data_IF_888868971174
#
_entry.id   IF_888868971174
#
_cell.length_a   1.000
_cell.length_b   1.000
_cell.length_c   1.000
_cell.angle_alpha   90.00
_cell.angle_beta   90.00
_cell.angle_gamma   90.00
#
_symmetry.space_group_name_H-M   'P 1'
#
loop_
_entity.id
_entity.type
_entity.pdbx_description
1 polymer ?
#
# COMPACT_ATOMS: atom_id res chain seq x y z
N UNK A 1 47.05 48.97 -10.47
CA UNK A 1 46.14 48.45 -9.70
C UNK A 1 45.40 49.77 -10.06
N UNK A 2 44.10 49.84 -10.70
CA UNK A 2 43.32 50.79 -11.32
C UNK A 2 41.74 51.37 -10.63
N UNK A 3 42.03 52.44 -9.92
CA UNK A 3 41.48 52.95 -9.12
C UNK A 3 39.42 53.06 -9.13
N UNK A 4 38.49 52.06 -9.16
CA UNK A 4 37.20 51.68 -9.45
C UNK A 4 36.15 52.72 -8.86
N UNK A 5 36.99 53.57 -8.05
CA UNK A 5 35.81 54.70 -7.26
C UNK A 5 35.78 55.76 -8.05
N UNK A 6 36.51 56.24 -8.71
CA UNK A 6 36.17 57.86 -9.88
C UNK A 6 35.04 57.45 -10.95
N UNK A 7 33.81 58.08 -10.94
CA UNK A 7 32.80 57.95 -11.82
C UNK A 7 33.68 59.00 -13.14
N UNK A 8 33.73 57.65 -14.15
CA UNK A 8 34.29 57.70 -15.24
C UNK A 8 33.19 59.60 -15.66
N UNK A 9 34.17 60.53 -16.14
CA UNK A 9 33.95 61.39 -16.37
C UNK A 9 33.67 61.74 -18.40
N UNK A 10 31.94 61.71 -18.36
CA UNK A 10 31.84 61.57 -19.59
C UNK A 10 32.11 62.79 -20.57
N UNK A 11 32.50 62.28 -21.78
CA UNK A 11 33.34 62.44 -22.65
C UNK A 11 32.39 62.87 -24.10
N UNK A 12 31.77 64.07 -24.17
CA UNK A 12 30.74 63.96 -25.32
C UNK A 12 31.20 63.70 -26.73
N UNK A 13 32.44 63.56 -27.07
CA UNK A 13 33.46 63.02 -28.37
C UNK A 13 32.92 61.39 -28.37
N UNK A 14 32.38 60.71 -27.17
CA UNK A 14 32.23 59.00 -27.16
C UNK A 14 31.17 59.39 -28.14
N UNK A 15 30.41 59.83 -27.99
CA UNK A 15 28.93 59.94 -28.57
C UNK A 15 28.89 60.30 -30.06
N UNK A 16 29.97 61.33 -30.74
CA UNK A 16 30.11 60.64 -32.03
C UNK A 16 30.65 59.69 -32.58
N UNK A 17 31.71 58.86 -31.71
CA UNK A 17 32.20 58.28 -32.22
C UNK A 17 30.91 56.78 -32.57
N UNK A 18 30.31 56.66 -31.67
CA UNK A 18 29.07 55.74 -31.43
C UNK A 18 27.79 55.81 -32.74
N UNK A 19 27.77 57.09 -33.13
CA UNK A 19 26.91 57.36 -34.10
C UNK A 19 27.69 56.88 -35.60
N UNK A 20 28.85 57.28 -35.76
CA UNK A 20 29.67 57.17 -36.29
C UNK A 20 30.11 55.53 -36.98
N UNK A 21 29.93 54.61 -35.79
CA UNK A 21 29.73 52.93 -35.45
C UNK A 21 28.40 52.85 -36.14
N UNK A 22 27.91 53.55 -35.83
CA UNK A 22 26.13 53.09 -36.35
C UNK A 22 25.93 52.93 -38.11
N UNK A 23 26.13 54.25 -38.35
CA UNK A 23 26.89 54.66 -39.77
C UNK A 23 27.03 53.63 -40.60
N UNK A 24 28.00 53.64 -40.22
CA UNK A 24 29.09 52.36 -40.49
C UNK A 24 28.55 50.84 -40.71
N UNK A 25 28.24 50.41 -39.16
CA UNK A 25 26.82 49.40 -39.57
C UNK A 25 25.91 49.65 -40.40
N UNK A 26 25.34 50.23 -40.56
CA UNK A 26 24.37 50.40 -41.40
C UNK A 26 24.30 50.20 -42.95
N UNK A 27 25.50 50.58 -43.55
CA UNK A 27 26.25 50.67 -44.53
C UNK A 27 26.63 49.45 -44.98
N UNK A 28 26.82 48.63 -44.27
CA UNK A 28 27.02 47.18 -44.44
C UNK A 28 26.12 46.20 -44.47
N UNK A 29 26.35 45.28 -45.61
CA UNK A 29 24.70 44.37 -45.58
C UNK A 29 25.31 43.48 -44.46
N UNK A 30 24.00 42.63 -44.45
CA UNK A 30 24.16 41.62 -42.98
C UNK A 30 25.00 40.70 -43.50
N UNK A 31 26.27 40.36 -42.58
CA UNK A 31 26.54 39.05 -43.03
C UNK A 31 26.19 37.48 -42.47
N UNK A 32 25.20 38.24 -41.86
CA UNK A 32 24.26 36.67 -41.37
C UNK A 32 23.51 36.19 -42.11
N UNK A 33 23.84 34.45 -42.29
CA UNK A 33 22.64 34.22 -43.72
C UNK A 33 22.35 33.32 -42.47
N UNK A 34 20.51 33.23 -42.35
CA UNK A 34 19.83 32.32 -41.29
C UNK A 34 19.58 31.20 -42.29
N UNK A 35 19.03 29.96 -41.29
CA UNK A 35 19.88 28.50 -41.23
C UNK A 35 18.17 27.88 -42.83
N UNK A 36 17.30 29.24 -42.37
CA UNK A 36 16.10 29.44 -43.13
C UNK A 36 16.53 29.79 -44.69
N UNK A 37 17.37 30.62 -44.82
CA UNK A 37 17.63 31.08 -45.91
C UNK A 37 18.92 29.65 -46.93
N UNK A 38 19.80 29.36 -45.50
CA UNK A 38 20.51 28.17 -46.52
C UNK A 38 19.46 27.12 -46.68
N UNK A 39 18.50 27.02 -46.37
CA UNK A 39 17.21 25.74 -47.10
C UNK A 39 17.44 24.81 -45.63
N UNK A 40 18.10 25.33 -45.02
CA UNK A 40 18.28 24.33 -43.95
C UNK A 40 17.03 23.99 -42.80
N UNK A 41 16.12 23.41 -42.64
CA UNK A 41 15.23 23.07 -42.41
C UNK A 41 15.76 21.70 -41.01
N UNK A 42 15.52 22.76 -39.87
CA UNK A 42 16.01 22.09 -38.69
C UNK A 42 15.15 20.59 -38.38
N UNK A 43 15.76 19.72 -38.78
CA UNK A 43 14.61 18.63 -38.65
C UNK A 43 14.62 18.44 -36.49
N UNK A 44 13.03 18.35 -36.19
CA UNK A 44 13.21 18.49 -35.00
C UNK A 44 14.01 16.77 -34.07
N UNK A 45 14.81 17.17 -32.77
CA UNK A 45 15.07 15.79 -32.84
C UNK A 45 14.07 15.51 -31.68
N UNK A 46 13.67 14.74 -32.25
CA UNK A 46 12.28 13.87 -31.50
C UNK A 46 13.39 13.13 -30.05
N UNK A 47 13.70 13.24 -29.23
CA UNK A 47 13.92 12.94 -27.78
C UNK A 47 12.81 12.33 -27.29
N UNK A 48 13.06 10.49 -28.10
CA UNK A 48 12.02 9.60 -27.46
C UNK A 48 12.66 9.70 -26.13
N UNK A 49 11.78 9.95 -25.08
CA UNK A 49 11.93 9.97 -23.45
C UNK A 49 11.27 8.25 -23.55
N UNK A 50 12.64 7.07 -23.61
CA UNK A 50 12.71 5.96 -23.14
C UNK A 50 11.76 6.12 -21.59
N UNK A 51 10.54 5.60 -21.53
CA UNK A 51 9.83 5.46 -20.55
C UNK A 51 11.10 4.91 -19.67
N UNK A 52 11.32 4.97 -18.05
CA UNK A 52 12.00 4.58 -16.77
C UNK A 52 11.71 2.98 -17.29
N UNK A 53 12.20 2.34 -17.16
CA UNK A 53 12.41 0.94 -17.57
C UNK A 53 11.20 0.52 -16.20
N UNK A 54 9.98 -0.81 -16.45
CA UNK A 54 9.53 -0.64 -14.85
C UNK A 54 10.49 -0.91 -13.57
N UNK A 55 10.25 0.17 -12.58
CA UNK A 55 11.42 -0.60 -11.38
C UNK A 55 10.73 -2.12 -11.01
N UNK A 56 11.63 -2.91 -11.01
CA UNK A 56 11.47 -4.18 -10.95
C UNK A 56 11.77 -4.17 -9.67
N UNK A 57 10.55 -3.95 -8.55
CA UNK A 57 10.68 -4.30 -6.84
C UNK A 57 11.12 -5.36 -6.77
N UNK A 58 12.59 -6.05 -6.76
CA UNK A 58 12.97 -7.76 -6.12
C UNK A 58 12.30 -7.76 -4.32
N UNK A 59 10.98 -7.57 -4.98
CA UNK A 59 10.12 -7.93 -3.41
C UNK A 59 10.62 -9.61 -3.23
N UNK A 60 10.98 -9.52 -1.88
CA UNK A 60 10.83 -11.17 -1.84
C UNK A 60 9.79 -11.82 -1.99
N UNK A 61 9.57 -12.50 -3.27
CA UNK A 61 8.12 -13.54 -3.02
C UNK A 61 7.61 -13.78 -1.79
N UNK A 62 6.43 -13.96 -1.74
CA UNK A 62 5.56 -14.61 -0.16
C UNK A 62 6.60 -16.02 -0.27
N UNK A 63 6.64 -16.37 0.95
CA UNK A 63 7.26 -17.64 0.78
C UNK A 63 6.14 -18.56 0.93
N UNK A 64 5.96 -19.38 -0.68
CA UNK A 64 4.73 -19.97 -0.89
C UNK A 64 5.42 -21.89 0.30
N UNK A 65 4.23 -21.36 1.43
CA UNK A 65 4.13 -22.16 2.14
C UNK A 65 3.76 -23.38 1.46
N UNK A 66 3.73 -24.33 1.21
CA UNK A 66 3.08 -25.88 0.40
C UNK A 66 2.86 -26.69 1.40
N UNK A 67 1.93 -26.64 1.87
CA UNK A 67 1.27 -27.14 2.94
C UNK A 67 0.20 -28.57 2.34
N UNK A 68 1.31 -29.31 2.28
CA UNK A 68 0.60 -30.69 1.89
C UNK A 68 -0.58 -31.42 3.18
N UNK A 69 -1.73 -31.26 3.25
CA UNK A 69 -2.25 -31.95 3.80
C UNK A 69 -2.40 -33.18 3.18
N UNK A 70 -2.11 -34.06 4.31
CA UNK A 70 -1.78 -35.95 4.25
C UNK A 70 -3.14 -36.39 4.52
N UNK A 71 -3.78 -35.60 5.04
CA UNK A 71 -5.41 -36.25 5.80
C UNK A 71 -6.15 -35.98 4.64
N UNK A 72 -7.46 -36.67 5.11
CA UNK A 72 -8.85 -36.21 4.51
C UNK A 72 -9.89 -35.02 5.69
N UNK A 73 -10.90 -34.63 5.14
CA UNK A 73 -11.10 -33.77 5.80
C UNK A 73 -12.57 -34.29 6.67
N UNK A 74 -12.69 -35.88 6.22
CA UNK A 74 -13.65 -36.65 7.68
C UNK A 74 -12.62 -37.19 8.65
N UNK A 75 -11.41 -36.87 8.95
CA UNK A 75 -10.53 -37.24 10.03
C UNK A 75 -10.23 -36.27 10.95
N UNK A 76 -10.20 -35.09 9.95
CA UNK A 76 -10.51 -33.33 10.83
C UNK A 76 -11.21 -33.50 11.49
N UNK A 77 -12.73 -33.57 10.47
CA UNK A 77 -13.95 -33.67 11.29
C UNK A 77 -14.04 -34.42 13.06
N UNK A 78 -13.22 -35.82 12.03
CA UNK A 78 -13.56 -36.65 13.84
C UNK A 78 -12.64 -36.29 14.77
N UNK A 79 -11.25 -36.04 14.40
CA UNK A 79 -10.60 -35.36 15.55
C UNK A 79 -11.25 -33.92 16.04
N UNK A 80 -11.75 -32.99 15.63
CA UNK A 80 -12.09 -32.20 16.18
C UNK A 80 -13.32 -33.15 16.94
N UNK A 81 -14.44 -33.50 16.85
CA UNK A 81 -15.45 -34.16 17.71
C UNK A 81 -14.57 -34.98 19.03
N UNK A 82 -14.34 -35.42 18.72
CA UNK A 82 -13.14 -36.40 20.03
C UNK A 82 -12.48 -35.40 20.93
N UNK A 83 -12.25 -34.11 20.66
CA UNK A 83 -11.44 -33.67 21.35
C UNK A 83 -12.38 -32.34 22.12
N UNK A 84 -13.33 -31.69 20.91
CA UNK A 84 -14.42 -30.67 21.39
C UNK A 84 -15.59 -31.35 22.33
N UNK A 85 -16.14 -32.30 22.19
CA UNK A 85 -17.20 -32.83 22.40
C UNK A 85 -17.50 -32.98 23.85
N UNK A 86 -15.84 -33.60 24.49
CA UNK A 86 -16.21 -34.17 26.30
C UNK A 86 -15.64 -32.22 26.63
N UNK A 87 -14.59 -31.56 26.35
CA UNK A 87 -14.65 -30.33 26.25
C UNK A 87 -16.14 -29.90 26.73
N UNK A 88 -16.86 -29.17 25.59
CA UNK A 88 -18.64 -28.71 25.61
C UNK A 88 -18.83 -29.61 26.57
N UNK A 89 -18.76 -30.47 26.88
CA UNK A 89 -20.08 -31.43 27.59
C UNK A 89 -19.25 -31.22 29.22
N UNK A 90 -18.23 -31.21 29.89
CA UNK A 90 -17.48 -30.47 30.93
C UNK A 90 -18.21 -29.23 31.22
N UNK A 91 -17.46 -28.51 30.32
CA UNK A 91 -18.21 -26.72 30.82
C UNK A 91 -19.90 -26.84 30.36
N UNK A 92 -20.90 -27.53 29.97
CA UNK A 92 -22.09 -27.57 30.02
C UNK A 92 -22.66 -28.05 31.49
N UNK A 93 -22.13 -29.54 32.00
CA UNK A 93 -22.11 -29.86 33.42
C UNK A 93 -21.85 -28.90 34.13
N UNK A 94 -20.29 -28.34 34.21
CA UNK A 94 -20.17 -27.12 34.99
C UNK A 94 -21.23 -25.99 35.07
N UNK A 95 -21.64 -25.56 33.79
CA UNK A 95 -22.78 -24.43 34.17
C UNK A 95 -24.37 -24.91 34.40
N UNK A 96 -24.56 -26.52 34.21
CA UNK A 96 -25.79 -27.27 35.03
C UNK A 96 -25.22 -26.78 36.52
N UNK A 97 -24.30 -27.24 36.60
CA UNK A 97 -24.07 -27.06 38.56
C UNK A 97 -24.00 -26.01 38.83
N UNK A 98 -23.74 -25.18 38.63
CA UNK A 98 -24.00 -23.64 38.66
C UNK A 98 -25.43 -22.79 39.02
N UNK A 99 -25.66 -23.20 37.96
CA UNK A 99 -27.94 -23.10 37.86
C UNK A 99 -28.04 -23.49 39.27
N UNK A 100 -28.02 -25.00 39.39
CA UNK A 100 -28.39 -25.79 40.10
C UNK A 100 -28.25 -25.28 41.66
N UNK A 101 -26.75 -25.12 41.93
CA UNK A 101 -26.40 -24.75 43.45
C UNK A 101 -26.05 -23.58 43.74
N UNK A 102 -25.72 -22.34 42.83
CA UNK A 102 -25.84 -20.96 43.17
C UNK A 102 -27.27 -20.66 42.69
N UNK A 103 -27.73 -20.62 41.46
CA UNK A 103 -28.88 -20.44 41.09
C UNK A 103 -30.41 -20.48 41.96
N UNK A 104 -29.83 -21.80 42.62
CA UNK A 104 -30.73 -22.46 43.15
C UNK A 104 -32.42 -22.94 42.03
N UNK A 105 -31.72 -23.16 41.10
CA UNK A 105 -32.88 -23.56 40.02
C UNK A 105 -33.28 -25.08 40.09
N UNK A 106 -34.32 -26.00 39.92
CA UNK A 106 -34.47 -27.39 39.66
C UNK A 106 -33.67 -27.91 38.66
N UNK A 107 -32.84 -28.81 38.81
CA UNK A 107 -32.05 -29.51 37.85
C UNK A 107 -32.87 -29.97 36.52
N UNK A 108 -34.45 -30.38 36.51
CA UNK A 108 -34.94 -31.12 35.46
C UNK A 108 -36.02 -29.98 34.87
N UNK A 109 -35.57 -28.39 35.26
CA UNK A 109 -36.65 -27.49 34.94
C UNK A 109 -35.78 -26.84 33.45
N UNK A 110 -36.52 -26.32 32.77
CA UNK A 110 -36.28 -25.44 31.89
C UNK A 110 -35.64 -24.97 31.88
N UNK A 111 -35.21 -23.53 32.54
CA UNK A 111 -33.76 -22.79 32.89
C UNK A 111 -32.34 -23.83 32.98
N UNK A 112 -32.61 -24.55 33.83
CA UNK A 112 -31.62 -25.75 33.94
C UNK A 112 -30.88 -26.42 32.59
N UNK A 113 -31.94 -26.47 32.19
CA UNK A 113 -31.65 -27.41 30.79
C UNK A 113 -31.05 -26.46 29.78
N UNK A 114 -32.05 -25.14 29.23
CA UNK A 114 -31.15 -24.10 28.60
C UNK A 114 -29.34 -23.73 29.09
N UNK A 115 -29.09 -23.65 30.63
CA UNK A 115 -27.92 -23.24 30.70
C UNK A 115 -27.27 -24.66 30.60
N UNK A 116 -27.49 -25.65 30.33
CA UNK A 116 -26.51 -26.68 30.21
C UNK A 116 -26.39 -26.97 28.26
N UNK A 117 -27.17 -26.55 27.77
CA UNK A 117 -27.33 -26.71 26.04
C UNK A 117 -26.65 -25.29 25.53
N UNK A 118 -26.51 -24.29 26.26
CA UNK A 118 -26.16 -23.30 26.04
C UNK A 118 -24.67 -23.24 26.14
N UNK A 119 -24.20 -23.34 27.19
CA UNK A 119 -23.17 -23.46 27.95
C UNK A 119 -22.21 -24.43 27.06
N UNK A 120 -22.64 -25.35 26.77
CA UNK A 120 -22.36 -26.35 25.87
C UNK A 120 -22.19 -25.98 24.14
N UNK A 121 -23.01 -25.64 23.89
CA UNK A 121 -23.16 -24.75 22.28
C UNK A 121 -22.40 -23.72 22.26
N UNK A 122 -22.08 -23.11 23.36
CA UNK A 122 -21.37 -21.81 23.30
C UNK A 122 -19.73 -22.06 22.97
N UNK A 123 -19.18 -22.75 23.95
CA UNK A 123 -18.12 -23.41 23.90
C UNK A 123 -17.72 -24.12 22.91
N UNK A 124 -19.01 -24.95 22.07
CA UNK A 124 -18.20 -26.06 21.21
C UNK A 124 -18.27 -24.99 19.99
N UNK A 125 -19.30 -24.11 19.85
CA UNK A 125 -19.28 -23.17 18.64
C UNK A 125 -17.93 -22.28 18.42
N UNK A 126 -18.02 -21.94 19.99
CA UNK A 126 -16.35 -21.02 20.12
C UNK A 126 -15.06 -21.99 19.79
N UNK A 127 -15.09 -23.08 20.05
CA UNK A 127 -13.92 -24.28 19.74
C UNK A 127 -14.19 -24.33 18.04
N UNK A 128 -15.42 -24.67 17.62
CA UNK A 128 -15.40 -24.84 15.75
C UNK A 128 -14.56 -23.39 15.22
N UNK A 129 -15.32 -22.42 15.51
CA UNK A 129 -14.96 -21.22 14.93
C UNK A 129 -13.33 -20.90 14.68
N UNK A 130 -12.38 -21.75 16.33
CA UNK A 130 -11.38 -21.27 16.36
C UNK A 130 -10.59 -22.46 15.49
N UNK A 131 -11.01 -23.30 15.85
CA UNK A 131 -10.88 -24.36 14.31
C UNK A 131 -10.78 -24.35 13.00
N UNK A 132 -11.30 -23.64 12.47
CA UNK A 132 -11.71 -23.37 11.42
C UNK A 132 -10.46 -22.45 10.88
N UNK A 133 -10.92 -21.20 12.09
CA UNK A 133 -9.82 -20.32 11.75
C UNK A 133 -8.46 -20.17 11.74
N UNK A 134 -7.81 -21.38 12.56
CA UNK A 134 -6.75 -22.04 12.51
C UNK A 134 -6.30 -23.28 11.44
N UNK A 135 -7.40 -23.34 10.66
CA UNK A 135 -6.81 -24.13 9.40
C UNK A 135 -5.90 -23.34 8.47
N UNK A 136 -5.81 -24.69 7.30
CA UNK A 136 -5.46 -24.12 6.04
C UNK A 136 -5.82 -22.99 5.32
N UNK A 137 -6.95 -23.14 5.40
CA UNK A 137 -7.94 -22.76 4.45
C UNK A 137 -8.40 -20.95 5.42
N UNK A 138 -9.00 -21.56 6.29
CA UNK A 138 -8.89 -20.49 7.45
C UNK A 138 -7.44 -19.24 7.54
N UNK A 139 -6.00 -19.27 7.95
CA UNK A 139 -5.14 -19.19 6.92
C UNK A 139 -4.84 -18.63 6.38
N UNK A 140 -5.63 -18.95 5.08
CA UNK A 140 -4.98 -18.39 3.92
C UNK A 140 -6.08 -17.30 3.97
N UNK A 141 -7.43 -17.02 4.23
CA UNK A 141 -8.39 -16.28 4.43
C UNK A 141 -8.03 -15.03 4.92
N UNK A 142 -7.30 -15.05 5.90
CA UNK A 142 -6.56 -14.11 6.90
C UNK A 142 -5.87 -13.30 6.39
N UNK A 143 -4.78 -14.54 5.65
CA UNK A 143 -3.66 -13.67 4.89
C UNK A 143 -3.93 -13.08 3.93
N UNK A 144 -4.91 -13.19 2.89
CA UNK A 144 -5.76 -12.30 1.71
C UNK A 144 -6.04 -11.01 2.50
N UNK A 145 -7.37 -11.15 3.77
CA UNK A 145 -7.66 -9.89 3.95
C UNK A 145 -6.39 -9.20 4.68
N UNK A 146 -5.78 -9.55 5.38
CA UNK A 146 -4.73 -8.57 5.77
C UNK A 146 -3.68 -7.85 5.29
N UNK A 147 -3.83 -8.62 3.80
CA UNK A 147 -2.47 -8.06 2.87
C UNK A 147 -3.40 -7.01 2.03
N UNK A 148 -4.95 -7.39 1.53
CA UNK A 148 -5.97 -6.31 1.18
C UNK A 148 -6.07 -5.59 2.06
N UNK A 149 -5.88 -5.22 3.17
CA UNK A 149 -6.07 -4.35 4.80
C UNK A 149 -4.23 -3.39 4.40
N UNK A 150 -3.73 -4.02 4.14
CA UNK A 150 -2.24 -3.54 3.86
C UNK A 150 -2.01 -2.52 2.40
N UNK A 151 -2.62 -3.51 1.55
CA UNK A 151 -2.53 -2.56 0.63
C UNK A 151 -3.21 -1.53 0.38
N UNK A 152 -4.70 -1.15 0.97
CA UNK A 152 -5.67 0.25 1.21
C UNK A 152 -4.69 0.64 1.88
N UNK A 153 -3.41 0.55 2.57
CA UNK A 153 -3.18 1.85 3.68
C UNK A 153 -2.14 1.98 2.71
N UNK A 154 -1.16 1.64 2.01
CA UNK A 154 -0.45 2.18 0.84
C UNK A 154 -1.31 3.30 0.35
N UNK A 155 -1.87 2.70 -0.66
CA UNK A 155 -2.26 3.08 -1.53
C UNK A 155 -3.28 4.74 -1.18
N UNK A 156 -3.61 4.50 -0.09
CA UNK A 156 -4.27 6.09 1.11
C UNK A 156 -2.96 6.82 0.95
N UNK A 157 -1.95 5.90 1.40
CA UNK A 157 -0.58 6.98 2.14
C UNK A 157 0.09 7.25 0.89
N UNK A 158 0.02 6.48 -0.15
CA UNK A 158 0.11 6.90 -1.81
C UNK A 158 0.03 8.58 -2.06
N UNK A 159 -1.60 8.29 -2.33
CA UNK A 159 -2.61 9.10 -2.42
C UNK A 159 -2.21 10.81 -1.96
N UNK A 160 -2.25 10.88 -0.36
CA UNK A 160 -1.96 11.51 0.66
C UNK A 160 -0.21 12.42 -0.11
N UNK A 161 0.35 11.59 -0.48
CA UNK A 161 2.07 12.46 -0.75
C UNK A 161 1.38 13.03 -2.23
N UNK A 162 1.08 12.29 -3.06
CA UNK A 162 0.88 12.72 -4.60
C UNK A 162 -0.36 14.40 -4.17
N UNK A 163 -1.16 14.16 -3.33
CA UNK A 163 -2.20 15.58 -3.22
C UNK A 163 -1.15 16.26 -2.56
N UNK A 164 -0.51 16.62 -1.66
CA UNK A 164 0.78 17.11 -0.98
C UNK A 164 2.08 18.09 -1.75
N UNK A 165 1.89 17.28 -2.85
CA UNK A 165 3.08 18.02 -3.81
C UNK A 165 2.41 18.49 -4.77
N UNK A 166 0.83 18.93 -5.33
CA UNK A 166 0.52 19.65 -6.22
C UNK A 166 0.28 21.13 -5.05
#
# INVERSE_FOLDING_TARGET
MTDYTQPEQYDPTDWEQVQRRREVAQRRPPNYVSAADLGITPKPIVRRIEAPAPMQIDAPLPVQTVQRLTTSHVDRAKGFSIVSIPMAAGVGVGGLLIAVGIGAVPIFSMGALLVLFLSFLGVWLAAFLWHESASPDGVSLWQVLLHYRLLRHEQKARLQRMELDE
#
